data_IF_953628251124
#
_entry.id   IF_953628251124
#
_cell.length_a   1.000
_cell.length_b   1.000
_cell.length_c   1.000
_cell.angle_alpha   90.00
_cell.angle_beta   90.00
_cell.angle_gamma   90.00
#
_symmetry.space_group_name_H-M   'P 1'
#
loop_
_entity.id
_entity.type
_entity.pdbx_description
1 polymer ?
#
# COMPACT_ATOMS: atom_id res chain seq x y z
N UNK A 1 -25.80 -23.30 -5.23
CA UNK A 1 -26.57 -23.42 -4.17
C UNK A 1 -27.62 -24.54 -4.16
N UNK A 2 -28.08 -25.33 -3.17
CA UNK A 2 -28.71 -26.87 -3.58
C UNK A 2 -30.05 -26.69 -2.36
N UNK A 3 -30.75 -27.08 -2.50
CA UNK A 3 -31.87 -27.37 -1.68
C UNK A 3 -31.61 -29.37 -1.38
N UNK A 4 -31.50 -29.63 -0.58
CA UNK A 4 -31.15 -31.44 -0.26
C UNK A 4 -32.44 -31.89 0.24
N UNK A 5 -33.55 -32.64 -0.44
CA UNK A 5 -34.23 -33.39 -0.30
C UNK A 5 -33.62 -34.16 0.67
N UNK A 6 -34.03 -34.22 2.32
CA UNK A 6 -33.74 -35.54 2.96
C UNK A 6 -34.60 -36.38 3.42
N UNK A 7 -36.02 -36.07 3.16
CA UNK A 7 -36.98 -36.53 3.53
C UNK A 7 -38.15 -36.33 3.08
N UNK A 8 -39.02 -36.91 2.06
CA UNK A 8 -40.58 -36.40 1.53
C UNK A 8 -41.63 -37.54 1.96
N UNK A 9 -42.46 -37.21 2.67
CA UNK A 9 -43.66 -38.57 2.93
C UNK A 9 -44.53 -38.19 1.42
N UNK A 10 -45.23 -39.41 1.13
CA UNK A 10 -45.66 -40.05 -0.67
C UNK A 10 -46.97 -38.66 -0.75
N UNK A 11 -47.30 -38.50 0.74
CA UNK A 11 -49.00 -37.62 0.62
C UNK A 11 -48.21 -36.05 0.79
N UNK A 12 -46.88 -35.81 0.86
CA UNK A 12 -46.50 -34.33 0.06
C UNK A 12 -45.95 -33.94 -0.80
N UNK A 13 -46.16 -35.00 -1.81
CA UNK A 13 -45.63 -35.15 -2.86
C UNK A 13 -46.70 -34.59 -4.49
N UNK A 14 -47.00 -33.03 -3.87
CA UNK A 14 -48.50 -32.27 -4.52
C UNK A 14 -47.75 -31.45 -5.31
N UNK A 15 -48.41 -30.56 -6.27
CA UNK A 15 -48.11 -29.81 -6.87
C UNK A 15 -48.41 -28.26 -5.69
N UNK A 16 -49.45 -28.12 -4.88
CA UNK A 16 -49.42 -27.31 -3.88
C UNK A 16 -48.14 -27.45 -2.79
N UNK A 17 -47.52 -28.34 -3.01
CA UNK A 17 -46.54 -28.25 -1.49
C UNK A 17 -45.55 -27.25 -2.61
N UNK A 18 -45.05 -25.72 -2.16
CA UNK A 18 -44.52 -25.14 -2.79
C UNK A 18 -43.29 -24.55 -2.24
N UNK A 19 -42.29 -24.01 -3.00
CA UNK A 19 -41.54 -22.95 -2.50
C UNK A 19 -40.80 -21.88 -3.50
N UNK A 20 -39.78 -20.59 -2.74
CA UNK A 20 -39.57 -19.79 -2.75
C UNK A 20 -38.39 -19.47 -2.84
N UNK A 21 -37.30 -19.07 -3.26
CA UNK A 21 -35.76 -18.40 -3.03
C UNK A 21 -36.13 -17.18 -3.42
N UNK A 22 -35.42 -16.25 -2.51
CA UNK A 22 -34.87 -14.67 -2.65
C UNK A 22 -34.12 -14.30 -2.01
N UNK A 23 -33.33 -13.70 -3.03
CA UNK A 23 -31.98 -12.94 -3.03
C UNK A 23 -31.77 -11.38 -2.46
N UNK A 24 -31.79 -11.18 -0.95
CA UNK A 24 -32.67 -9.72 -0.87
C UNK A 24 -34.35 -9.65 -1.24
N UNK A 25 -34.78 -9.15 -1.48
CA UNK A 25 -35.94 -8.72 -2.13
C UNK A 25 -36.61 -9.40 -3.42
N UNK A 26 -35.58 -9.88 -4.28
CA UNK A 26 -36.26 -10.40 -5.71
C UNK A 26 -36.00 -11.93 -5.75
N UNK A 27 -37.11 -12.24 -6.01
CA UNK A 27 -37.34 -13.84 -6.28
C UNK A 27 -36.35 -14.23 -7.27
N UNK A 28 -35.97 -15.12 -7.04
CA UNK A 28 -34.61 -16.12 -7.83
C UNK A 28 -34.70 -17.70 -8.28
N UNK A 29 -35.91 -18.04 -7.99
CA UNK A 29 -36.19 -19.37 -8.03
C UNK A 29 -37.61 -20.09 -7.33
N UNK A 30 -38.16 -20.53 -8.17
CA UNK A 30 -39.42 -21.34 -7.21
C UNK A 30 -39.83 -22.27 -7.89
N UNK A 31 -40.99 -23.13 -7.26
CA UNK A 31 -41.42 -24.59 -7.57
C UNK A 31 -41.89 -25.36 -6.58
N UNK A 32 -42.34 -26.66 -6.94
CA UNK A 32 -43.23 -27.52 -6.07
C UNK A 32 -42.35 -28.80 -5.55
N UNK A 33 -43.19 -29.82 -4.60
CA UNK A 33 -42.59 -31.06 -4.60
C UNK A 33 -43.27 -32.37 -5.29
N UNK A 34 -44.27 -31.90 -6.20
CA UNK A 34 -44.52 -33.13 -6.85
C UNK A 34 -43.43 -33.97 -7.75
N UNK A 35 -44.06 -35.49 -7.69
CA UNK A 35 -43.24 -36.43 -8.43
C UNK A 35 -42.48 -35.93 -9.67
N UNK A 36 -43.19 -34.99 -10.33
CA UNK A 36 -42.85 -34.95 -12.03
C UNK A 36 -42.22 -33.55 -11.85
N UNK A 37 -42.27 -33.08 -10.83
CA UNK A 37 -41.40 -31.93 -10.82
C UNK A 37 -39.93 -32.27 -9.84
N UNK A 38 -40.13 -32.81 -9.00
CA UNK A 38 -38.54 -33.61 -8.70
C UNK A 38 -37.94 -34.74 -9.58
N UNK A 39 -38.43 -35.12 -10.30
CA UNK A 39 -38.02 -35.80 -11.33
C UNK A 39 -37.22 -35.37 -12.53
N UNK A 40 -37.66 -34.13 -12.95
CA UNK A 40 -37.21 -33.30 -13.97
C UNK A 40 -36.58 -31.99 -13.34
N UNK A 41 -36.68 -31.41 -12.42
CA UNK A 41 -35.87 -30.47 -11.10
C UNK A 41 -34.48 -30.98 -10.14
N UNK A 42 -34.54 -31.75 -10.35
CA UNK A 42 -33.17 -32.47 -9.49
C UNK A 42 -31.88 -33.27 -10.57
N UNK A 43 -31.07 -32.77 -9.43
CA UNK A 43 -29.32 -33.14 -10.04
C UNK A 43 -28.92 -33.76 -8.80
N UNK A 44 -28.35 -35.30 -9.59
CA UNK A 44 -27.74 -35.86 -8.80
C UNK A 44 -26.25 -35.21 -8.25
N UNK A 45 -26.36 -35.29 -6.40
CA UNK A 45 -25.37 -35.11 -5.99
C UNK A 45 -23.99 -35.86 -5.64
N UNK A 46 -23.27 -36.14 -6.61
CA UNK A 46 -22.30 -37.46 -6.28
C UNK A 46 -21.28 -37.49 -5.05
N UNK A 47 -21.00 -36.52 -4.25
CA UNK A 47 -20.99 -36.31 -2.70
C UNK A 47 -21.24 -37.28 -2.15
N UNK A 48 -22.50 -37.18 -2.21
CA UNK A 48 -23.49 -37.57 -1.02
C UNK A 48 -24.36 -38.53 -1.97
N UNK A 49 -24.91 -39.21 -2.64
CA UNK A 49 -25.08 -40.06 -3.66
C UNK A 49 -26.98 -39.47 -3.41
N UNK A 50 -27.12 -38.23 -3.18
CA UNK A 50 -28.48 -37.47 -3.27
C UNK A 50 -29.17 -36.76 -4.16
N UNK A 51 -30.41 -37.06 -4.82
CA UNK A 51 -30.58 -35.95 -5.43
C UNK A 51 -31.39 -34.87 -4.69
N UNK A 52 -31.04 -33.45 -5.38
CA UNK A 52 -31.15 -32.33 -4.92
C UNK A 52 -31.63 -31.24 -5.87
N UNK A 53 -32.65 -30.06 -5.32
CA UNK A 53 -33.01 -29.00 -5.93
C UNK A 53 -31.93 -28.18 -6.46
N UNK A 54 -31.61 -28.01 -7.57
CA UNK A 54 -31.12 -26.59 -7.90
C UNK A 54 -31.31 -25.06 -7.67
N UNK A 55 -30.97 -24.40 -6.78
CA UNK A 55 -31.34 -23.37 -6.32
C UNK A 55 -30.88 -22.25 -7.25
N UNK A 56 -29.88 -21.95 -7.09
CA UNK A 56 -28.86 -21.40 -7.60
C UNK A 56 -27.42 -21.88 -8.35
N UNK A 57 -27.42 -21.60 -8.83
CA UNK A 57 -25.81 -22.06 -10.51
C UNK A 57 -24.79 -20.53 -10.43
N UNK A 58 -23.61 -20.32 -10.28
CA UNK A 58 -22.72 -19.42 -10.92
C UNK A 58 -22.92 -18.06 -10.56
N UNK A 59 -23.09 -18.20 -9.19
CA UNK A 59 -23.38 -16.97 -8.11
C UNK A 59 -21.95 -16.69 -7.87
N UNK A 60 -21.74 -15.21 -8.27
CA UNK A 60 -20.69 -14.36 -7.55
C UNK A 60 -20.41 -14.51 -6.58
N UNK A 61 -19.68 -14.55 -5.06
CA UNK A 61 -20.01 -14.29 -3.71
C UNK A 61 -19.25 -12.89 -3.53
N UNK A 62 -19.74 -12.67 -3.28
CA UNK A 62 -19.40 -11.17 -2.04
C UNK A 62 -18.60 -11.46 -1.31
N UNK A 63 -17.79 -10.32 -1.01
CA UNK A 63 -16.77 -10.30 0.37
C UNK A 63 -18.17 -9.52 1.82
N UNK A 64 -18.66 -9.28 1.16
CA UNK A 64 -19.71 -8.80 2.12
C UNK A 64 -21.20 -9.39 2.47
N UNK A 65 -21.54 -9.71 3.21
CA UNK A 65 -22.54 -10.31 3.48
C UNK A 65 -24.26 -10.43 2.63
N UNK A 66 -24.39 -11.42 2.07
CA UNK A 66 -25.47 -11.30 0.97
C UNK A 66 -26.52 -12.56 2.16
N UNK A 67 -27.77 -12.02 2.07
CA UNK A 67 -29.05 -12.87 2.66
C UNK A 67 -29.95 -13.16 1.90
N UNK A 68 -30.00 -14.30 1.86
CA UNK A 68 -31.41 -15.32 1.37
C UNK A 68 -32.34 -15.85 2.00
N UNK A 69 -33.94 -16.00 1.50
CA UNK A 69 -34.73 -16.37 2.20
C UNK A 69 -35.06 -17.57 1.35
N UNK A 70 -35.51 -18.77 2.05
CA UNK A 70 -36.61 -19.60 1.59
C UNK A 70 -37.85 -19.79 2.24
N UNK A 71 -38.91 -19.79 1.34
CA UNK A 71 -40.43 -19.84 1.71
C UNK A 71 -40.70 -21.36 1.42
N UNK A 72 -41.28 -21.85 2.04
CA UNK A 72 -42.21 -23.49 1.90
C UNK A 72 -43.33 -23.49 2.48
N UNK A 73 -44.45 -23.65 2.06
CA UNK A 73 -45.76 -23.84 2.04
C UNK A 73 -46.35 -24.72 1.54
N UNK A 74 -47.81 -25.19 1.76
CA UNK A 74 -49.08 -25.80 1.12
C UNK A 74 -49.42 -24.10 0.64
N UNK A 75 -49.79 -23.95 -0.61
CA UNK A 75 -50.61 -23.49 -1.42
C UNK A 75 -51.98 -23.88 -1.49
N UNK A 76 -52.82 -23.51 -0.55
CA UNK A 76 -54.71 -23.64 -0.35
C UNK A 76 -54.95 -22.68 -1.00
N UNK A 77 -54.82 -21.41 -1.25
CA UNK A 77 -54.81 -20.26 -2.07
C UNK A 77 -55.02 -20.50 -3.20
N UNK A 78 -54.47 -21.53 -4.21
CA UNK A 78 -54.47 -21.57 -5.57
C UNK A 78 -55.09 -23.48 -5.93
N UNK A 79 -55.23 -24.20 -4.97
CA UNK A 79 -54.84 -25.66 -5.25
C UNK A 79 -55.81 -25.79 -4.29
N UNK A 80 -56.53 -27.05 -4.31
CA UNK A 80 -57.43 -28.26 -3.59
C UNK A 80 -56.23 -28.98 -2.61
N UNK A 81 -55.65 -28.56 -1.53
CA UNK A 81 -54.77 -29.27 -0.87
C UNK A 81 -55.33 -31.01 -0.32
N UNK A 82 -54.90 -32.30 -0.99
CA UNK A 82 -55.59 -33.84 -0.29
C UNK A 82 -55.40 -34.15 0.98
N UNK A 83 -56.30 -34.56 1.45
CA UNK A 83 -56.37 -34.61 2.77
C UNK A 83 -55.00 -35.53 3.35
N UNK A 84 -54.61 -36.00 2.32
CA UNK A 84 -53.28 -37.16 2.58
C UNK A 84 -52.01 -36.26 3.08
N UNK A 85 -52.13 -35.30 3.08
CA UNK A 85 -51.20 -34.14 3.30
C UNK A 85 -50.96 -34.13 5.04
N UNK A 86 -52.22 -34.33 5.61
CA UNK A 86 -52.12 -34.02 7.11
C UNK A 86 -50.80 -35.09 7.68
N UNK A 87 -50.58 -33.97 8.90
CA UNK A 87 -49.63 -35.24 9.96
C UNK A 87 -48.26 -35.94 8.91
N UNK A 88 -47.90 -34.82 8.25
CA UNK A 88 -46.76 -35.52 7.10
C UNK A 88 -45.66 -34.85 7.43
N UNK A 89 -44.20 -35.31 7.26
CA UNK A 89 -42.85 -35.13 8.00
C UNK A 89 -42.21 -34.48 6.17
N UNK A 90 -41.62 -33.20 6.40
CA UNK A 90 -40.80 -32.93 4.97
C UNK A 90 -39.53 -32.58 5.83
N UNK A 91 -38.24 -32.86 5.07
CA UNK A 91 -37.04 -32.51 5.98
C UNK A 91 -35.87 -32.63 4.90
N UNK A 92 -35.33 -31.10 4.90
CA UNK A 92 -34.07 -31.08 3.94
C UNK A 92 -33.29 -30.60 4.57
N UNK A 93 -32.33 -29.82 3.84
CA UNK A 93 -30.74 -29.52 4.06
C UNK A 93 -30.93 -28.31 3.03
N UNK A 94 -29.77 -27.44 3.35
CA UNK A 94 -29.23 -26.52 2.32
C UNK A 94 -27.79 -26.52 2.68
N UNK A 95 -27.20 -26.49 1.32
CA UNK A 95 -25.75 -26.71 1.15
C UNK A 95 -25.35 -25.26 -0.22
N UNK A 96 -24.07 -25.46 -0.16
CA UNK A 96 -23.37 -24.46 -1.20
C UNK A 96 -21.86 -25.02 -1.65
N UNK A 97 -21.97 -25.76 -2.67
CA UNK A 97 -20.74 -25.88 -3.23
C UNK A 97 -19.83 -24.80 -4.10
N UNK A 98 -19.05 -24.64 -3.93
CA UNK A 98 -17.95 -22.89 -5.11
C UNK A 98 -16.70 -23.69 -5.08
N UNK A 99 -16.53 -23.27 -6.67
CA UNK A 99 -14.97 -23.79 -6.96
C UNK A 99 -13.76 -22.10 -7.11
N UNK A 100 -12.80 -22.03 -7.13
CA UNK A 100 -12.02 -20.84 -7.22
C UNK A 100 -12.82 -19.66 -6.65
N UNK A 101 -13.01 -19.82 -4.96
CA UNK A 101 -12.72 -18.62 -4.16
C UNK A 101 -11.36 -18.39 -4.17
N UNK A 102 -11.07 -16.97 -4.76
CA UNK A 102 -9.92 -16.51 -4.39
C UNK A 102 -10.23 -15.54 -3.22
N UNK A 103 -9.58 -15.68 -2.23
CA UNK A 103 -9.26 -15.04 -0.89
C UNK A 103 -8.93 -13.67 -1.35
N UNK A 104 -9.23 -12.67 -1.38
CA UNK A 104 -9.05 -11.12 -1.87
C UNK A 104 -7.73 -10.70 -1.01
N UNK A 105 -6.34 -11.05 -2.27
CA UNK A 105 -5.30 -10.37 -1.84
C UNK A 105 -5.31 -9.29 -1.33
N UNK A 106 -4.30 -8.88 -0.59
CA UNK A 106 -3.79 -7.45 0.14
C UNK A 106 -2.96 -7.06 -0.85
N UNK A 107 -3.12 -6.18 -1.51
CA UNK A 107 -1.57 -5.36 -2.63
C UNK A 107 -0.03 -5.80 -1.97
N UNK A 108 -0.13 -5.42 -0.63
CA UNK A 108 1.02 -6.45 0.16
C UNK A 108 1.43 -7.71 -0.33
N UNK A 109 0.36 -8.81 -0.74
CA UNK A 109 0.22 -9.44 -0.28
C UNK A 109 0.85 -10.38 -2.07
N UNK A 110 -0.27 -9.56 -3.06
CA UNK A 110 0.24 -9.31 -4.14
C UNK A 110 1.65 -9.09 -4.85
N UNK A 111 2.56 -8.65 -3.92
CA UNK A 111 3.92 -7.80 -4.19
C UNK A 111 4.47 -9.19 -3.70
N UNK A 112 4.07 -9.64 -2.84
CA UNK A 112 5.03 -10.62 -1.77
C UNK A 112 5.24 -11.42 -2.96
N UNK A 113 4.14 -11.82 -3.27
CA UNK A 113 3.73 -13.27 -4.12
C UNK A 113 4.10 -13.49 -5.06
N UNK A 114 4.43 -12.19 -6.36
CA UNK A 114 5.19 -11.83 -7.30
C UNK A 114 6.45 -12.76 -7.43
N UNK A 115 7.58 -11.82 -5.87
CA UNK A 115 8.56 -12.30 -5.40
C UNK A 115 8.44 -13.59 -5.11
N UNK A 116 8.24 -14.39 -4.26
CA UNK A 116 8.09 -15.84 -3.99
C UNK A 116 8.00 -16.90 -5.05
N UNK A 117 7.06 -16.73 -6.05
CA UNK A 117 6.81 -17.41 -6.95
C UNK A 117 7.82 -16.79 -8.71
N UNK A 118 8.77 -16.06 -8.22
CA UNK A 118 9.60 -15.88 -9.53
C UNK A 118 10.94 -16.47 -8.64
N UNK A 119 11.96 -16.90 -10.29
CA UNK A 119 12.95 -17.57 -10.11
C UNK A 119 13.87 -16.80 -8.79
N UNK A 120 14.71 -17.21 -8.41
CA UNK A 120 16.12 -16.77 -7.30
C UNK A 120 17.04 -16.33 -8.15
N UNK A 121 18.10 -15.35 -8.06
CA UNK A 121 19.14 -14.93 -7.92
C UNK A 121 20.24 -14.40 -6.81
N UNK A 122 21.03 -15.08 -6.51
CA UNK A 122 21.84 -14.76 -5.76
C UNK A 122 22.91 -13.37 -5.39
N UNK A 123 22.75 -12.60 -5.03
CA UNK A 123 23.62 -11.21 -4.91
C UNK A 123 24.19 -11.08 -3.35
N UNK A 124 25.60 -10.56 -3.86
CA UNK A 124 26.13 -10.43 -2.59
C UNK A 124 26.71 -8.87 -2.56
N UNK A 125 26.97 -8.24 -1.73
CA UNK A 125 27.02 -6.74 -1.06
C UNK A 125 27.82 -6.39 0.31
N UNK A 126 28.77 -6.11 0.22
CA UNK A 126 29.38 -5.97 1.79
C UNK A 126 29.33 -7.11 2.33
N UNK A 127 29.67 -8.09 1.61
CA UNK A 127 30.14 -9.01 2.35
C UNK A 127 28.44 -10.53 2.58
N UNK A 128 27.23 -9.42 2.23
CA UNK A 128 26.42 -9.93 2.73
C UNK A 128 25.48 -10.31 1.42
N UNK A 129 25.06 -11.79 1.69
CA UNK A 129 24.11 -12.16 0.68
C UNK A 129 22.50 -12.07 0.50
N UNK A 130 22.16 -11.74 -1.00
CA UNK A 130 20.70 -11.96 -0.84
C UNK A 130 20.17 -12.57 -2.49
N UNK A 131 18.94 -12.52 -2.21
CA UNK A 131 17.77 -13.51 -2.75
C UNK A 131 17.62 -12.39 -3.96
N UNK A 132 18.00 -11.81 -5.22
CA UNK A 132 16.74 -11.27 -6.02
C UNK A 132 15.95 -12.17 -7.13
N UNK A 133 14.72 -11.35 -7.40
CA UNK A 133 13.97 -12.18 -8.39
C UNK A 133 13.97 -10.86 -9.65
N UNK A 134 15.17 -11.55 -10.60
CA UNK A 134 15.48 -10.26 -11.54
C UNK A 134 14.27 -10.56 -12.52
N UNK A 135 13.26 -11.64 -13.10
CA UNK A 135 11.99 -10.89 -13.86
C UNK A 135 10.93 -10.62 -13.44
N UNK A 136 11.11 -10.15 -11.91
CA UNK A 136 10.08 -8.95 -11.72
C UNK A 136 10.43 -8.26 -10.56
N UNK A 137 12.00 -7.69 -10.60
CA UNK A 137 12.83 -6.90 -10.42
C UNK A 137 12.56 -6.20 -8.72
N UNK A 138 12.36 -7.52 -8.29
CA UNK A 138 12.11 -7.78 -6.85
C UNK A 138 13.21 -8.57 -5.83
N UNK A 139 13.84 -7.76 -4.65
CA UNK A 139 14.51 -8.04 -3.78
C UNK A 139 13.99 -8.25 -2.51
N UNK A 140 14.43 -9.02 -1.75
CA UNK A 140 14.77 -9.07 -0.41
C UNK A 140 16.02 -8.68 0.76
N UNK A 141 15.61 -7.60 0.97
CA UNK A 141 16.73 -6.62 1.95
C UNK A 141 17.23 -7.07 2.82
N UNK A 142 16.72 -8.76 3.54
CA UNK A 142 16.79 -9.02 4.71
C UNK A 142 16.85 -8.18 6.01
N UNK A 143 15.91 -7.15 6.44
CA UNK A 143 16.30 -6.03 6.83
C UNK A 143 17.67 -5.72 7.46
N UNK A 144 18.48 -5.25 6.23
CA UNK A 144 19.73 -5.04 5.93
C UNK A 144 20.50 -5.87 6.55
N UNK A 145 20.23 -7.24 6.26
CA UNK A 145 21.49 -8.05 6.21
C UNK A 145 21.73 -9.27 7.73
N UNK A 146 20.79 -8.62 8.95
CA UNK A 146 20.40 -8.89 10.13
C UNK A 146 19.56 -10.22 10.17
N UNK A 147 18.79 -10.34 9.06
CA UNK A 147 18.25 -12.00 9.55
C UNK A 147 18.90 -12.99 8.43
N UNK A 148 19.07 -13.97 8.94
CA UNK A 148 20.03 -15.04 8.57
C UNK A 148 19.13 -16.01 7.40
N UNK A 149 17.69 -15.69 7.23
CA UNK A 149 16.77 -16.35 6.45
C UNK A 149 16.71 -15.46 5.19
N UNK A 150 17.16 -15.86 3.80
CA UNK A 150 17.58 -14.79 2.54
C UNK A 150 15.98 -14.46 2.09
N UNK A 151 14.97 -14.64 2.26
CA UNK A 151 13.46 -13.92 2.45
C UNK A 151 13.40 -13.42 3.58
N UNK A 152 13.65 -13.54 4.49
CA UNK A 152 13.53 -12.92 5.64
C UNK A 152 13.03 -11.54 6.65
N UNK A 153 13.01 -10.30 4.73
CA UNK A 153 12.82 -9.24 5.41
C UNK A 153 11.87 -8.29 4.54
N UNK A 154 12.52 -7.03 4.42
CA UNK A 154 11.68 -6.60 3.30
C UNK A 154 11.46 -6.50 1.80
N UNK A 155 10.80 -6.89 0.90
CA UNK A 155 10.90 -6.82 -0.42
C UNK A 155 10.47 -5.39 -1.28
N UNK A 156 11.68 -5.33 -1.87
CA UNK A 156 11.83 -3.89 -2.26
C UNK A 156 11.98 -4.31 -4.02
N UNK A 157 11.56 -3.23 -4.97
CA UNK A 157 11.82 -3.11 -6.28
C UNK A 157 13.08 -2.59 -6.35
N UNK A 158 13.76 -2.97 -7.69
CA UNK A 158 15.55 -2.47 -8.00
C UNK A 158 15.40 -2.44 -8.95
N UNK A 159 16.45 -2.09 -9.33
CA UNK A 159 17.15 -2.31 -10.70
C UNK A 159 16.71 -0.84 -11.74
N UNK A 160 17.25 -0.60 -13.28
CA UNK A 160 16.52 0.42 -13.71
C UNK A 160 15.03 0.78 -14.21
N UNK A 161 14.12 -0.59 -14.55
CA UNK A 161 13.26 0.19 -14.97
C UNK A 161 12.36 -0.68 -14.31
N UNK A 162 11.83 -1.01 -13.30
CA UNK A 162 11.18 -2.00 -12.25
C UNK A 162 9.47 -1.68 -12.70
N UNK A 163 8.79 -2.74 -13.13
CA UNK A 163 7.12 -2.43 -13.20
C UNK A 163 6.59 -2.16 -11.61
N UNK A 164 6.72 -0.90 -10.76
CA UNK A 164 6.31 -0.53 -9.96
C UNK A 164 5.48 0.27 -9.58
N UNK A 165 4.71 1.05 -10.46
CA UNK A 165 3.88 1.83 -10.85
C UNK A 165 2.35 1.73 -10.55
N UNK A 166 1.93 2.47 -9.68
CA UNK A 166 0.54 2.65 -8.95
C UNK A 166 -0.13 3.98 -9.45
N UNK A 167 -1.65 3.70 -9.29
CA UNK A 167 -2.59 4.88 -9.40
C UNK A 167 -2.60 5.05 -8.03
N UNK A 168 -2.38 6.22 -7.56
CA UNK A 168 -2.60 6.85 -6.19
C UNK A 168 -3.37 8.20 -6.44
N UNK A 169 -4.14 8.60 -5.17
CA UNK A 169 -4.49 10.16 -4.96
C UNK A 169 -5.31 10.43 -6.22
N UNK A 170 -6.42 9.84 -6.55
CA UNK A 170 -7.08 9.64 -7.59
C UNK A 170 -8.59 10.41 -7.02
N UNK A 171 -8.92 11.65 -8.07
CA UNK A 171 -10.14 12.42 -7.62
C UNK A 171 -11.50 11.54 -8.37
N UNK A 172 -11.48 10.45 -8.43
CA UNK A 172 -12.37 9.18 -8.70
C UNK A 172 -11.51 7.71 -8.75
N UNK A 173 -11.61 7.13 -7.79
CA UNK A 173 -10.85 5.72 -7.54
C UNK A 173 -12.01 4.61 -8.05
N UNK A 174 -13.27 5.11 -8.27
CA UNK A 174 -14.06 3.52 -9.42
C UNK A 174 -13.71 3.91 -10.64
N UNK A 175 -12.67 5.00 -11.18
CA UNK A 175 -12.40 5.04 -13.02
C UNK A 175 -10.67 5.50 -12.62
N UNK A 176 -9.74 4.15 -12.32
CA UNK A 176 -8.69 5.10 -11.86
C UNK A 176 -8.06 4.78 -13.56
N UNK A 177 -7.73 5.87 -13.67
CA UNK A 177 -6.56 6.10 -15.32
C UNK A 177 -5.53 6.94 -14.63
N UNK A 178 -4.76 7.51 -16.09
CA UNK A 178 -3.71 8.54 -15.58
C UNK A 178 -5.10 10.10 -15.89
N UNK A 179 -5.74 10.46 -16.08
CA UNK A 179 -6.90 11.86 -16.07
C UNK A 179 -7.32 11.77 -14.70
N UNK A 180 -7.85 10.53 -14.01
CA UNK A 180 -8.42 10.98 -12.65
C UNK A 180 -7.00 10.80 -11.61
N UNK A 181 -5.97 9.77 -11.53
CA UNK A 181 -5.03 9.72 -10.78
C UNK A 181 -3.64 10.04 -10.96
N UNK A 182 -2.95 10.29 -10.12
CA UNK A 182 -1.30 10.37 -9.74
C UNK A 182 -0.85 8.87 -10.01
N UNK A 183 0.21 9.24 -10.85
CA UNK A 183 1.34 7.77 -10.91
C UNK A 183 2.51 7.71 -9.60
N UNK A 184 1.96 7.10 -9.26
CA UNK A 184 3.18 7.07 -7.99
C UNK A 184 4.16 5.59 -8.21
N UNK A 185 4.85 5.66 -7.61
CA UNK A 185 6.04 4.28 -7.40
C UNK A 185 6.03 3.30 -6.15
N UNK A 186 5.62 1.98 -6.28
CA UNK A 186 6.22 1.12 -5.14
C UNK A 186 7.61 1.07 -4.52
N UNK A 187 7.36 1.18 -3.70
CA UNK A 187 9.18 1.04 -3.35
C UNK A 187 9.32 -0.45 -2.59
N UNK A 188 8.26 -0.79 -2.19
CA UNK A 188 8.63 -2.85 -1.60
C UNK A 188 7.55 -2.55 -0.51
N UNK A 189 7.89 -3.74 -0.20
CA UNK A 189 6.42 -4.45 0.96
C UNK A 189 7.40 -4.47 2.70
N UNK A 190 6.77 -3.73 3.47
CA UNK A 190 7.31 -3.39 4.64
C UNK A 190 6.35 -3.87 5.76
N UNK A 191 6.71 -4.97 6.92
CA UNK A 191 5.80 -5.27 7.78
C UNK A 191 4.24 -5.77 7.52
N UNK A 192 4.20 -6.12 6.16
CA UNK A 192 2.58 -6.21 5.44
C UNK A 192 2.13 -5.19 5.04
N UNK A 193 2.57 -3.99 4.69
CA UNK A 193 1.94 -2.67 4.09
C UNK A 193 2.93 -2.11 2.64
N UNK A 194 2.31 -1.59 1.85
CA UNK A 194 3.23 -1.28 0.59
C UNK A 194 3.61 0.15 0.90
N UNK A 195 4.61 0.53 0.82
CA UNK A 195 5.57 1.94 1.00
C UNK A 195 5.36 2.50 -0.85
N UNK A 196 5.02 3.68 -0.32
CA UNK A 196 4.78 4.20 -2.11
C UNK A 196 5.89 5.45 -1.84
N UNK A 197 6.08 5.82 -3.18
CA UNK A 197 7.08 7.16 -3.48
C UNK A 197 5.85 8.00 -4.47
N UNK A 198 5.72 9.39 -4.17
CA UNK A 198 5.45 10.21 -5.24
C UNK A 198 6.43 10.18 -6.53
N UNK A 199 6.06 9.88 -7.58
CA UNK A 199 6.50 9.71 -9.09
C UNK A 199 7.40 11.12 -9.23
N UNK A 200 6.93 12.52 -8.49
CA UNK A 200 7.44 13.64 -8.72
C UNK A 200 7.10 14.53 -7.77
N UNK A 201 8.45 15.52 -7.83
CA UNK A 201 8.77 16.08 -6.49
C UNK A 201 7.87 17.19 -6.75
N UNK A 202 7.04 17.73 -5.27
CA UNK A 202 5.99 18.60 -4.83
C UNK A 202 7.14 20.29 -4.80
N UNK A 203 8.02 20.52 -5.24
CA UNK A 203 8.72 21.69 -4.96
C UNK A 203 10.33 21.30 -4.49
N UNK A 204 10.48 22.52 -4.07
CA UNK A 204 12.10 22.71 -3.19
C UNK A 204 11.89 23.45 -2.02
N UNK A 205 12.45 22.61 -0.54
CA UNK A 205 11.54 23.26 0.19
C UNK A 205 12.87 22.90 1.52
N UNK A 206 12.93 23.52 2.43
CA UNK A 206 13.88 23.40 3.27
C UNK A 206 13.44 22.13 4.14
N UNK A 207 14.45 21.45 5.04
CA UNK A 207 13.85 20.33 5.59
C UNK A 207 13.45 21.13 7.30
N UNK A 208 14.51 21.75 7.18
CA UNK A 208 13.66 22.54 8.29
C UNK A 208 14.78 23.61 8.74
N UNK A 209 14.57 24.91 8.08
CA UNK A 209 15.37 26.17 8.34
C UNK A 209 14.95 27.29 9.00
N UNK A 210 14.67 26.46 10.71
CA UNK A 210 14.96 27.26 11.94
C UNK A 210 16.51 27.70 12.07
N UNK A 211 16.08 29.35 12.67
CA UNK A 211 17.67 29.70 13.19
C UNK A 211 17.37 29.53 14.77
N UNK A 212 18.36 30.32 15.20
CA UNK A 212 18.52 30.51 16.93
C UNK A 212 17.53 31.43 17.08
N UNK A 213 16.87 32.16 16.48
CA UNK A 213 15.47 32.80 17.26
C UNK A 213 14.55 32.02 17.07
N UNK A 214 14.26 31.20 16.29
CA UNK A 214 13.36 29.92 16.11
C UNK A 214 13.20 28.68 16.76
N UNK A 215 14.61 28.55 17.53
CA UNK A 215 14.65 26.85 18.16
C UNK A 215 15.74 26.03 17.25
N UNK A 216 16.42 26.84 16.60
CA UNK A 216 17.56 26.08 15.94
C UNK A 216 18.47 25.98 16.99
N UNK A 217 19.93 25.27 16.84
CA UNK A 217 21.39 25.34 17.35
C UNK A 217 22.18 26.43 16.96
N UNK A 218 21.84 26.75 15.62
CA UNK A 218 22.79 27.91 14.39
C UNK A 218 21.71 28.71 13.75
N UNK A 219 22.27 29.00 12.66
CA UNK A 219 21.76 29.36 11.37
C UNK A 219 21.70 28.27 10.22
N UNK A 220 21.90 27.31 10.41
CA UNK A 220 22.24 26.52 9.29
C UNK A 220 20.97 25.80 9.19
N UNK A 221 20.16 25.46 10.34
CA UNK A 221 18.49 24.56 10.13
C UNK A 221 18.72 24.10 11.53
N UNK A 222 17.90 22.86 11.25
CA UNK A 222 17.49 21.50 12.66
C UNK A 222 17.50 20.43 12.03
N UNK A 223 17.88 19.59 12.29
CA UNK A 223 18.19 17.97 11.52
C UNK A 223 16.69 17.27 12.74
N UNK A 224 15.77 17.99 13.34
CA UNK A 224 14.77 17.67 14.39
C UNK A 224 13.27 17.21 13.50
N UNK A 225 13.46 15.86 13.01
CA UNK A 225 11.68 15.71 11.84
C UNK A 225 10.65 16.13 12.68
N UNK A 226 10.50 15.38 13.94
CA UNK A 226 9.55 16.02 14.71
C UNK A 226 9.18 17.40 15.15
N UNK A 227 9.78 18.27 14.64
CA UNK A 227 9.48 19.59 15.00
C UNK A 227 9.82 20.38 13.78
N UNK A 228 10.75 19.66 12.36
CA UNK A 228 10.30 20.33 11.20
C UNK A 228 9.50 20.79 10.70
N UNK A 229 9.74 21.87 9.67
CA UNK A 229 9.06 22.90 9.16
C UNK A 229 8.55 21.82 7.83
N UNK A 230 8.89 20.88 7.03
CA UNK A 230 8.75 20.29 5.92
C UNK A 230 7.93 19.17 6.13
N UNK A 231 8.18 18.53 7.82
CA UNK A 231 7.19 17.53 8.41
C UNK A 231 5.56 17.99 8.25
N UNK A 232 5.68 19.16 8.97
CA UNK A 232 4.10 20.20 9.53
C UNK A 232 3.93 19.97 7.95
N UNK A 233 4.25 20.50 7.36
CA UNK A 233 4.00 20.36 5.66
C UNK A 233 3.22 19.34 5.17
N UNK A 234 4.01 18.56 5.17
CA UNK A 234 3.34 17.03 4.42
C UNK A 234 2.38 16.30 5.37
N UNK A 235 2.45 16.82 6.53
CA UNK A 235 1.22 16.01 7.53
C UNK A 235 0.06 17.04 8.14
N UNK A 236 -0.93 16.06 8.62
CA UNK A 236 -1.67 16.91 9.34
C UNK A 236 -1.66 17.65 10.19
N UNK A 237 -2.38 17.99 10.88
CA UNK A 237 -2.11 18.46 12.77
C UNK A 237 -2.25 18.39 13.41
N UNK A 238 -2.98 17.03 13.50
CA UNK A 238 -2.78 16.30 15.23
C UNK A 238 -1.31 15.25 14.85
N UNK A 239 -0.36 15.61 14.28
CA UNK A 239 1.11 15.10 14.25
C UNK A 239 1.90 15.63 14.88
N UNK A 240 1.71 17.23 15.24
CA UNK A 240 2.69 17.76 15.44
C UNK A 240 1.85 18.92 16.00
N UNK A 241 2.52 19.86 17.46
CA UNK A 241 2.54 20.94 18.09
C UNK A 241 2.66 21.72 17.26
N UNK A 242 1.88 23.35 17.20
CA UNK A 242 2.34 24.14 16.82
C UNK A 242 2.69 25.16 17.24
N UNK A 243 3.91 25.38 16.53
CA UNK A 243 5.11 26.28 16.97
C UNK A 243 4.71 27.78 16.64
N UNK A 244 4.78 28.39 17.53
CA UNK A 244 3.88 30.18 17.56
C UNK A 244 5.48 30.87 16.75
N UNK A 245 6.86 30.54 16.65
CA UNK A 245 7.33 30.97 15.33
C UNK A 245 7.09 30.99 14.18
N UNK A 246 6.74 29.32 13.84
CA UNK A 246 6.38 29.48 12.37
C UNK A 246 5.35 30.33 11.66
N UNK A 247 4.54 31.34 12.61
CA UNK A 247 3.58 32.50 12.22
C UNK A 247 2.33 31.04 11.40
N UNK A 248 2.31 30.32 11.73
CA UNK A 248 1.01 29.44 10.92
C UNK A 248 1.28 28.86 9.60
N UNK A 249 2.02 29.31 8.96
CA UNK A 249 2.90 29.27 7.73
C UNK A 249 3.22 27.62 7.56
N UNK A 250 2.96 27.02 6.56
CA UNK A 250 3.06 25.86 5.79
C UNK A 250 2.11 24.86 6.59
N UNK A 251 1.58 24.87 7.58
CA UNK A 251 0.80 23.83 8.56
C UNK A 251 -0.03 22.93 7.44
N UNK A 252 0.08 21.32 7.25
CA UNK A 252 -0.85 20.62 6.62
C UNK A 252 -0.85 21.18 5.24
N UNK A 253 0.16 21.88 4.48
CA UNK A 253 -0.10 22.71 3.14
C UNK A 253 -0.83 21.78 2.53
N UNK A 254 0.42 20.68 2.16
CA UNK A 254 0.30 19.65 1.19
C UNK A 254 -0.57 18.34 1.65
N UNK A 255 -1.03 17.93 2.74
CA UNK A 255 -1.70 17.08 3.28
C UNK A 255 -3.28 17.87 2.73
N UNK A 256 -3.70 18.82 3.10
CA UNK A 256 -4.81 19.31 2.52
C UNK A 256 -5.18 19.93 0.96
N UNK A 257 -4.34 19.76 0.16
CA UNK A 257 -4.19 20.38 -0.64
C UNK A 257 -4.83 21.62 -0.95
N UNK A 258 -3.67 22.54 -0.06
CA UNK A 258 -4.38 24.11 -0.39
C UNK A 258 -2.83 24.47 -0.66
N UNK A 259 -2.74 26.22 -0.85
CA UNK A 259 -1.88 27.01 -0.85
C UNK A 259 -1.69 28.01 0.16
N UNK A 260 -0.04 28.53 0.15
CA UNK A 260 0.05 29.46 1.29
C UNK A 260 1.68 29.77 1.03
N UNK A 261 2.26 29.75 2.33
CA UNK A 261 3.46 30.60 2.11
C UNK A 261 4.66 28.85 3.10
N UNK A 262 5.31 29.06 2.22
CA UNK A 262 6.29 27.35 2.46
C UNK A 262 7.79 28.16 3.15
N UNK A 263 8.30 27.33 3.76
CA UNK A 263 9.52 27.54 4.33
C UNK A 263 10.20 26.97 3.03
N UNK A 264 11.77 27.85 2.84
CA UNK A 264 12.31 27.93 1.74
C UNK A 264 13.72 28.67 2.06
N UNK A 265 14.72 28.40 2.48
CA UNK A 265 16.05 28.92 2.66
C UNK A 265 16.38 29.31 3.82
N UNK A 266 17.92 30.18 4.12
CA UNK A 266 18.26 29.87 5.52
C UNK A 266 17.33 31.22 6.03
N UNK A 267 17.42 31.43 7.36
CA UNK A 267 17.11 32.60 7.72
C UNK A 267 15.39 32.85 8.08
N UNK A 268 14.65 31.70 8.25
CA UNK A 268 12.97 31.59 8.31
C UNK A 268 12.64 32.29 7.14
N UNK A 269 13.30 32.10 5.77
CA UNK A 269 12.83 33.01 4.94
C UNK A 269 11.40 31.85 3.92
N UNK A 270 10.94 32.57 3.45
CA UNK A 270 9.52 32.15 2.84
C UNK A 270 9.31 32.17 1.06
N UNK A 271 8.84 31.05 0.67
CA UNK A 271 8.46 31.02 -0.59
C UNK A 271 6.76 30.90 -0.71
N UNK A 272 5.66 31.51 -1.72
CA UNK A 272 5.00 30.99 -2.31
C UNK A 272 4.86 29.24 -2.62
N UNK A 273 3.85 28.47 -1.82
CA UNK A 273 3.46 27.19 -2.57
C UNK A 273 2.10 27.11 -2.55
N UNK A 274 1.82 26.05 -3.86
CA UNK A 274 0.10 25.69 -3.94
C UNK A 274 0.01 24.38 -3.96
N UNK A 275 -0.67 23.67 -3.19
CA UNK A 275 -0.60 22.48 -3.43
C UNK A 275 -1.72 21.90 -4.13
N UNK A 276 -2.82 22.81 -4.87
CA UNK A 276 -4.29 22.60 -5.16
C UNK A 276 -4.18 21.45 -6.20
N UNK A 277 -3.26 21.73 -6.61
CA UNK A 277 -3.18 20.34 -7.58
C UNK A 277 -2.42 19.64 -7.67
N UNK A 278 -1.38 19.21 -6.45
CA UNK A 278 -0.09 18.55 -6.37
C UNK A 278 -0.06 17.79 -5.02
N UNK A 279 -1.34 18.03 -3.95
CA UNK A 279 -1.43 17.79 -2.28
C UNK A 279 -2.29 16.49 -2.53
N UNK A 280 -2.51 16.32 -1.26
CA UNK A 280 -3.89 14.82 -0.89
C UNK A 280 -5.34 15.52 -1.32
N UNK A 281 -5.92 15.14 -2.61
CA UNK A 281 -7.01 15.62 -3.31
C UNK A 281 -7.90 15.26 -2.43
N UNK A 282 -7.97 14.38 -1.65
CA UNK A 282 -9.37 13.87 -1.01
C UNK A 282 -9.19 13.10 0.31
N UNK A 283 -10.70 13.26 0.75
CA UNK A 283 -10.57 12.34 2.19
C UNK A 283 -10.19 10.98 1.90
N UNK A 284 -10.87 10.09 0.81
CA UNK A 284 -10.73 8.93 0.36
C UNK A 284 -9.37 8.43 0.18
N UNK A 285 -8.23 9.14 -0.41
CA UNK A 285 -6.81 8.49 -0.29
C UNK A 285 -6.28 9.13 0.84
N UNK A 286 -6.95 10.32 1.56
CA UNK A 286 -6.05 10.43 3.10
C UNK A 286 -6.78 9.18 3.86
N UNK A 287 -7.75 8.25 4.19
CA UNK A 287 -8.31 7.14 4.71
C UNK A 287 -7.05 6.09 4.15
N UNK A 288 -6.76 6.16 3.05
CA UNK A 288 -6.11 5.20 2.41
C UNK A 288 -4.32 4.94 3.24
N UNK A 289 -3.89 6.23 3.97
CA UNK A 289 -2.54 6.37 4.39
C UNK A 289 -2.58 6.20 5.50
N UNK A 290 -1.56 4.93 5.64
CA UNK A 290 -1.59 3.83 7.08
C UNK A 290 -0.53 5.10 7.81
N UNK A 291 -1.03 5.14 9.15
CA UNK A 291 -0.31 6.13 10.17
C UNK A 291 1.25 4.87 10.57
N UNK A 292 1.97 5.14 10.71
CA UNK A 292 3.37 3.95 10.91
C UNK A 292 3.89 5.26 11.61
N UNK A 293 4.80 4.63 11.97
CA UNK A 293 6.36 4.61 13.09
C UNK A 293 6.97 5.06 11.85
N UNK A 294 8.06 5.97 11.32
CA UNK A 294 8.91 6.17 11.21
C UNK A 294 10.42 6.21 12.13
N UNK A 295 11.34 5.93 11.82
CA UNK A 295 12.90 5.42 12.49
C UNK A 295 13.63 6.61 11.96
N UNK A 296 14.24 7.42 13.10
CA UNK A 296 14.62 8.73 12.87
C UNK A 296 16.35 8.93 13.61
N UNK A 297 16.34 7.16 13.77
CA UNK A 297 18.03 7.20 13.90
C UNK A 297 18.77 7.55 12.64
N UNK A 298 20.23 7.99 13.19
CA UNK A 298 20.87 8.97 12.64
C UNK A 298 22.19 8.32 12.12
N UNK A 299 22.69 8.63 11.19
CA UNK A 299 24.35 8.82 11.29
C UNK A 299 24.98 10.07 10.27
N UNK A 300 26.83 9.59 10.57
CA UNK A 300 27.05 11.15 10.32
C UNK A 300 28.46 10.40 9.05
N UNK A 301 28.76 9.25 8.85
CA UNK A 301 29.41 9.05 7.67
C UNK A 301 28.57 8.64 6.78
N UNK A 302 29.18 9.32 5.06
CA UNK A 302 28.37 8.71 4.33
C UNK A 302 29.16 7.23 3.49
N UNK A 303 30.39 7.38 4.19
CA UNK A 303 30.94 6.18 3.81
C UNK A 303 30.23 4.82 3.99
N UNK A 304 29.49 4.72 3.81
CA UNK A 304 27.94 3.33 4.42
C UNK A 304 27.32 2.54 3.61
N UNK A 305 27.18 1.04 3.46
CA UNK A 305 26.35 0.40 2.23
C UNK A 305 24.81 0.64 2.74
N UNK A 306 24.34 0.28 2.09
CA UNK A 306 22.63 -0.04 2.27
C UNK A 306 22.45 -0.43 3.35
N UNK A 307 22.76 -1.73 3.48
CA UNK A 307 22.64 -2.84 4.40
C UNK A 307 23.08 -1.68 6.36
N UNK A 308 24.66 -1.38 6.44
CA UNK A 308 24.62 -0.71 7.55
C UNK A 308 24.01 0.95 7.72
N UNK A 309 23.49 1.10 6.87
CA UNK A 309 22.60 2.61 6.99
C UNK A 309 20.82 1.96 7.60
N UNK A 310 21.03 0.75 6.65
CA UNK A 310 18.89 0.39 8.13
C UNK A 310 19.55 0.13 8.88
N UNK A 311 20.85 -0.44 9.31
CA UNK A 311 20.67 -0.82 10.78
C UNK A 311 20.81 0.67 11.57
N UNK A 312 21.70 1.63 10.99
CA UNK A 312 21.49 3.26 11.73
C UNK A 312 20.27 3.77 11.69
N UNK A 313 19.24 3.69 10.68
CA UNK A 313 18.24 4.43 10.53
C UNK A 313 17.25 4.01 11.75
N UNK A 314 17.28 2.76 11.83
CA UNK A 314 16.47 2.15 13.36
C UNK A 314 17.12 2.04 14.27
N UNK A 315 18.38 2.61 14.84
CA UNK A 315 19.18 2.76 15.54
C UNK A 315 19.07 3.30 16.54
N UNK A 316 19.85 4.26 17.81
CA UNK A 316 19.84 5.04 18.71
C UNK A 316 20.72 6.40 18.78
N UNK A 317 21.54 5.98 17.34
CA UNK A 317 22.49 7.00 17.31
C UNK A 317 21.87 8.76 16.77
N UNK A 318 21.66 10.01 17.73
CA UNK A 318 21.28 10.39 16.81
C UNK A 318 22.24 11.98 17.48
N UNK A 319 21.66 13.31 16.48
CA UNK A 319 22.59 14.42 17.23
C UNK A 319 21.78 14.71 19.08
N UNK A 320 22.62 15.31 19.89
CA UNK A 320 21.66 15.30 21.45
C UNK A 320 20.72 15.25 21.54
N UNK A 321 19.73 14.65 22.38
CA UNK A 321 18.02 15.01 23.04
C UNK A 321 17.35 14.84 21.41
N UNK A 322 17.92 14.48 20.36
CA UNK A 322 16.50 13.82 19.17
C UNK A 322 15.60 12.85 19.47
N UNK A 323 14.58 13.12 19.48
CA UNK A 323 13.83 11.83 19.01
C UNK A 323 14.61 10.50 17.84
N UNK A 324 14.48 9.23 18.49
CA UNK A 324 14.52 8.23 17.55
C UNK A 324 13.52 7.53 16.45
N UNK A 325 12.18 8.00 16.70
CA UNK A 325 11.69 7.48 16.13
C UNK A 325 10.51 8.52 16.05
N UNK A 326 9.43 8.45 15.15
CA UNK A 326 8.36 9.63 15.16
C UNK A 326 6.88 9.10 14.47
N UNK A 327 5.91 9.09 15.33
CA UNK A 327 4.24 8.16 14.26
C UNK A 327 3.98 9.48 13.22
N UNK A 328 3.50 9.64 12.40
CA UNK A 328 2.86 9.77 11.16
C UNK A 328 2.49 9.32 10.07
N UNK A 329 1.71 10.02 8.94
CA UNK A 329 1.21 9.77 7.59
C UNK A 329 2.08 9.76 6.74
N UNK A 330 3.07 10.66 6.22
CA UNK A 330 3.66 10.93 5.21
C UNK A 330 5.66 11.53 5.41
N UNK A 331 6.33 11.26 5.04
CA UNK A 331 7.67 11.52 5.50
C UNK A 331 8.43 11.31 4.04
N UNK A 332 9.80 11.10 3.98
CA UNK A 332 10.53 10.99 2.99
C UNK A 332 11.56 9.76 2.91
N UNK A 333 12.27 9.36 1.79
CA UNK A 333 12.83 8.16 1.65
C UNK A 333 13.88 8.02 2.64
N UNK A 334 14.28 7.03 2.83
CA UNK A 334 15.69 6.59 3.51
C UNK A 334 16.96 6.63 2.51
N UNK A 335 17.98 6.64 2.75
CA UNK A 335 19.28 6.27 2.27
C UNK A 335 19.12 4.70 2.10
N UNK A 336 18.74 3.87 2.59
CA UNK A 336 18.17 2.47 2.16
C UNK A 336 17.68 1.91 1.14
N UNK A 337 16.40 3.08 1.36
CA UNK A 337 15.35 2.70 0.36
C UNK A 337 15.87 3.04 -1.33
N UNK A 338 16.98 4.61 -1.12
CA UNK A 338 17.85 4.57 -2.36
C UNK A 338 18.93 3.48 -2.35
N UNK A 339 19.47 3.15 -1.71
CA UNK A 339 20.89 2.28 -1.51
C UNK A 339 19.88 0.74 -2.49
N UNK A 340 19.40 0.28 -1.91
CA UNK A 340 18.51 -0.73 -2.48
C UNK A 340 17.73 -0.87 -3.59
N UNK A 341 17.23 0.14 -4.36
CA UNK A 341 16.46 0.39 -5.38
C UNK A 341 17.66 0.48 -6.26
N UNK A 342 19.25 0.37 -6.30
CA UNK A 342 20.08 -0.25 -7.08
C UNK A 342 20.15 -1.81 -7.69
N UNK A 343 20.22 -2.38 -8.74
CA UNK A 343 20.82 -3.40 -8.78
C UNK A 343 22.21 -3.80 -8.10
N UNK A 344 22.44 -4.71 -7.19
CA UNK A 344 23.11 -4.97 -6.26
C UNK A 344 24.03 -6.47 -7.16
N UNK A 345 23.41 -6.44 -8.20
CA UNK A 345 24.62 -7.37 -9.34
C UNK A 345 25.52 -6.75 -10.05
N UNK A 346 24.77 -5.04 -10.26
CA UNK A 346 25.30 -3.92 -11.30
C UNK A 346 25.95 -3.31 -10.51
N UNK A 347 25.61 -2.50 -9.31
CA UNK A 347 26.28 -1.80 -8.25
C UNK A 347 27.04 -2.48 -7.39
N UNK A 348 28.06 -3.36 -7.70
CA UNK A 348 28.59 -4.13 -6.66
C UNK A 348 29.62 -3.62 -5.82
N UNK A 349 29.14 -3.95 -4.22
CA UNK A 349 30.18 -3.69 -3.43
C UNK A 349 30.77 -2.18 -3.20
N UNK A 350 29.52 -1.04 -3.72
CA UNK A 350 29.78 0.37 -3.58
C UNK A 350 28.91 0.47 -2.06
N UNK A 351 29.87 1.83 -1.54
CA UNK A 351 29.30 2.37 -0.80
C UNK A 351 28.44 3.50 -1.14
N UNK A 352 27.16 4.18 -0.39
CA UNK A 352 26.19 5.09 -0.75
C UNK A 352 26.96 6.44 -1.38
N UNK A 353 28.21 6.91 -0.47
CA UNK A 353 29.15 8.26 -1.56
C UNK A 353 29.56 7.69 -2.75
N UNK A 354 29.08 6.49 -3.33
CA UNK A 354 29.91 5.71 -4.87
C UNK A 354 29.00 5.82 -5.60
N UNK A 355 27.60 6.25 -5.21
CA UNK A 355 26.55 6.02 -5.82
C UNK A 355 26.15 6.46 -7.37
N UNK A 356 27.07 7.97 -7.41
CA UNK A 356 27.41 8.52 -8.64
C UNK A 356 27.98 7.70 -9.58
N UNK A 357 28.33 6.35 -9.49
CA UNK A 357 28.98 5.51 -10.29
C UNK A 357 27.59 4.97 -11.38
N UNK A 358 28.28 5.85 -12.66
CA UNK A 358 27.49 5.07 -13.81
C UNK A 358 26.72 4.33 -13.99
N UNK A 359 26.91 2.71 -13.47
CA UNK A 359 26.73 1.63 -13.10
C UNK A 359 25.30 1.29 -12.06
N UNK A 360 25.78 2.15 -11.00
CA UNK A 360 24.70 2.18 -9.95
C UNK A 360 23.78 3.14 -10.47
N UNK A 361 24.00 4.67 -10.74
CA UNK A 361 22.82 5.18 -11.64
C UNK A 361 22.08 4.57 -12.47
N UNK A 362 22.66 3.90 -13.55
CA UNK A 362 21.77 3.87 -14.95
C UNK A 362 21.36 2.25 -14.03
N UNK A 363 21.02 1.88 -13.05
CA UNK A 363 20.77 0.93 -12.07
C UNK A 363 19.58 0.88 -11.37
N UNK A 364 19.28 1.98 -11.03
CA UNK A 364 18.96 2.96 -9.81
C UNK A 364 17.61 3.29 -9.96
N UNK A 365 16.69 2.82 -10.31
CA UNK A 365 14.94 3.99 -10.30
C UNK A 365 14.91 4.76 -9.61
N UNK A 366 15.11 5.00 -8.64
CA UNK A 366 14.62 6.07 -7.85
C UNK A 366 15.48 6.88 -7.84
N UNK A 367 17.01 7.56 -8.79
CA UNK A 367 17.67 8.07 -9.09
C UNK A 367 17.49 9.40 -9.67
N UNK A 368 16.28 8.72 -10.96
CA UNK A 368 16.12 9.63 -11.65
C UNK A 368 15.02 10.60 -11.36
N UNK A 369 14.14 9.63 -10.23
CA UNK A 369 12.63 10.56 -9.54
C UNK A 369 13.20 11.67 -8.43
N UNK A 370 14.07 11.51 -7.60
CA UNK A 370 14.71 11.65 -6.18
C UNK A 370 15.81 13.10 -6.95
N UNK A 371 16.29 12.95 -7.88
CA UNK A 371 17.09 13.83 -8.37
C UNK A 371 16.53 15.09 -9.18
N UNK A 372 15.73 14.58 -9.84
CA UNK A 372 14.41 15.10 -10.72
C UNK A 372 15.42 15.44 -12.22
N UNK A 373 15.69 14.12 -12.44
CA UNK A 373 16.72 13.88 -13.95
C UNK A 373 18.59 14.21 -13.50
N UNK A 374 18.56 14.62 -12.64
CA UNK A 374 19.82 15.06 -12.45
C UNK A 374 19.98 16.72 -12.36
N UNK A 375 18.96 17.35 -12.18
CA UNK A 375 18.22 18.22 -12.30
C UNK A 375 18.21 19.51 -10.68
N UNK A 376 18.11 18.33 -9.83
CA UNK A 376 18.07 18.47 -8.63
C UNK A 376 18.86 17.84 -7.26
N UNK A 377 19.10 18.15 -6.17
CA UNK A 377 19.28 17.25 -4.94
C UNK A 377 17.92 17.19 -4.34
N UNK A 378 18.31 15.87 -3.51
CA UNK A 378 16.67 15.23 -3.24
C UNK A 378 16.69 15.51 -1.22
N UNK A 379 15.67 15.37 -0.87
CA UNK A 379 15.94 14.71 0.79
C UNK A 379 15.83 13.74 1.14
N UNK A 380 16.53 13.16 1.60
CA UNK A 380 15.94 11.69 2.86
C UNK A 380 15.40 12.56 4.42
N UNK A 381 14.95 10.88 4.99
CA UNK A 381 14.48 11.67 6.31
C UNK A 381 15.84 11.61 7.33
N UNK A 382 16.88 11.00 7.14
CA UNK A 382 17.59 10.25 7.85
C UNK A 382 18.18 11.67 8.37
N UNK A 383 18.75 11.99 9.55
CA UNK A 383 19.29 12.95 10.31
C UNK A 383 21.39 12.60 10.19
N UNK A 384 21.98 13.44 10.21
CA UNK A 384 23.39 13.65 10.36
C UNK A 384 22.87 13.31 11.84
N UNK A 385 23.92 12.18 12.81
CA UNK A 385 24.42 12.36 14.22
C UNK A 385 25.12 12.96 14.67
N UNK A 386 26.17 13.80 13.91
CA UNK A 386 26.83 14.43 14.37
C UNK A 386 26.83 16.11 14.33
N UNK A 387 26.03 16.61 13.87
CA UNK A 387 25.28 17.69 13.22
C UNK A 387 23.97 18.35 13.68
N UNK A 388 23.71 19.11 14.20
CA UNK A 388 22.20 19.75 14.65
C UNK A 388 21.92 20.09 13.21
N UNK A 389 22.00 20.53 12.10
CA UNK A 389 21.41 21.23 11.43
C UNK A 389 21.64 20.37 9.32
N UNK A 390 22.52 19.24 9.72
CA UNK A 390 22.31 18.17 8.74
C UNK A 390 21.32 17.22 8.62
N UNK A 391 20.88 16.54 7.35
CA UNK A 391 19.94 15.97 7.14
C UNK A 391 20.67 15.15 5.65
N UNK A 392 20.39 13.88 5.82
CA UNK A 392 21.02 12.95 4.41
C UNK A 392 20.35 13.43 3.36
N UNK A 393 20.49 13.49 2.24
CA UNK A 393 20.32 14.00 0.57
C UNK A 393 20.76 12.82 -0.33
N UNK A 394 20.25 12.77 -1.66
CA UNK A 394 20.99 12.53 -3.06
C UNK A 394 21.36 13.25 -4.00
N UNK A 395 22.58 13.85 -4.06
CA UNK A 395 22.90 14.60 -5.30
C UNK A 395 22.21 14.71 -6.57
N UNK A 396 22.66 15.66 -7.37
CA UNK A 396 22.51 15.42 -8.21
C UNK A 396 22.86 14.47 -9.48
N UNK A 397 23.95 13.83 -9.40
CA UNK A 397 24.79 13.05 -9.98
C UNK A 397 24.51 11.29 -9.41
N UNK A 398 23.66 11.46 -7.95
CA UNK A 398 23.55 10.08 -7.32
C UNK A 398 24.25 9.88 -5.86
N UNK A 399 25.33 10.55 -5.82
CA UNK A 399 26.13 10.96 -4.25
C UNK A 399 25.33 10.76 -3.37
N UNK A 400 25.21 10.22 -2.46
CA UNK A 400 24.48 10.20 -1.26
C UNK A 400 25.66 10.94 -0.10
N UNK A 401 25.04 12.03 0.85
CA UNK A 401 25.51 12.39 1.48
C UNK A 401 24.63 13.10 2.82
N UNK A 402 25.30 14.70 2.97
CA UNK A 402 24.60 15.46 4.31
C UNK A 402 24.34 16.53 3.40
N UNK A 403 23.47 17.29 3.78
CA UNK A 403 22.97 18.80 3.02
C UNK A 403 22.56 19.32 4.62
N UNK A 404 22.71 20.80 4.60
CA UNK A 404 22.33 21.61 5.39
C UNK A 404 20.79 21.39 5.54
N UNK A 405 19.81 21.57 6.45
CA UNK A 405 18.80 21.42 6.57
C UNK A 405 17.74 22.80 5.88
N UNK A 406 18.62 24.10 5.87
CA UNK A 406 18.08 25.17 5.39
C UNK A 406 18.16 25.22 4.19
N UNK A 407 19.13 24.32 2.88
CA UNK A 407 19.31 24.15 1.88
C UNK A 407 18.32 24.36 0.67
N UNK A 408 18.35 25.15 -0.25
CA UNK A 408 16.99 25.56 -1.26
C UNK A 408 17.03 24.91 -2.65
N UNK A 409 17.88 23.80 -2.94
CA UNK A 409 18.05 22.83 -4.46
C UNK A 409 17.71 21.70 -3.96
N UNK A 410 17.53 21.25 -2.96
CA UNK A 410 16.56 19.92 -2.44
C UNK A 410 15.15 20.09 -2.97
N UNK A 411 15.09 18.94 -3.81
CA UNK A 411 13.64 18.45 -4.15
C UNK A 411 12.71 17.65 -3.24
N UNK A 412 11.49 17.66 -2.77
CA UNK A 412 10.66 16.78 -2.06
C UNK A 412 9.84 15.85 -2.58
N UNK A 413 9.90 14.71 -1.97
CA UNK A 413 9.58 13.68 -2.84
C UNK A 413 9.28 12.55 -1.66
N UNK A 414 7.39 12.95 -1.57
CA UNK A 414 6.49 12.57 -0.48
C UNK A 414 6.45 10.75 -0.31
N UNK A 415 6.55 10.19 0.71
CA UNK A 415 7.16 8.92 1.07
C UNK A 415 5.76 8.60 2.02
N UNK A 416 4.74 7.19 1.57
CA UNK A 416 3.54 6.84 2.47
C UNK A 416 3.59 5.00 2.64
N UNK A 417 3.02 5.17 3.70
CA UNK A 417 2.54 3.06 3.44
C UNK A 417 1.30 3.55 3.38
N UNK A 418 0.59 2.62 2.81
CA UNK A 418 -0.39 2.47 2.46
C UNK A 418 -1.32 1.25 3.94
N UNK A 419 -2.35 1.57 3.90
CA UNK A 419 -3.59 0.41 4.60
C UNK A 419 -3.01 -0.95 4.38
N UNK A 420 -2.90 -1.88 4.94
CA UNK A 420 -2.59 -3.10 5.09
C UNK A 420 -3.84 -4.35 4.67
N UNK A 421 -4.83 -3.15 4.24
CA UNK A 421 -6.28 -4.10 3.99
C UNK A 421 -6.51 -3.71 2.49
N UNK A 422 -6.02 -3.03 1.78
CA UNK A 422 -6.26 -2.44 0.63
C UNK A 422 -5.48 -3.44 -0.33
N UNK A 423 -6.50 -3.84 -1.81
CA UNK A 423 -5.73 -4.90 -2.65
C UNK A 423 -5.35 -4.33 -3.87
N UNK A 424 -5.29 -5.04 -4.71
CA UNK A 424 -4.97 -4.56 -6.27
C UNK A 424 -5.96 -5.27 -7.27
N UNK A 425 -6.83 -4.15 -7.87
CA UNK A 425 -7.83 -4.94 -8.33
C UNK A 425 -7.41 -5.39 -10.39
N UNK A 426 -6.68 -4.74 -10.49
CA UNK A 426 -5.59 -5.21 -11.88
C UNK A 426 -4.40 -4.18 -12.17
N UNK A 427 -3.91 -4.04 -13.52
CA UNK A 427 -3.06 -3.69 -13.73
C UNK A 427 -1.48 -4.57 -13.57
N UNK A 428 -0.61 -4.08 -14.24
CA UNK A 428 1.22 -5.03 -13.82
C UNK A 428 2.22 -4.15 -13.63
N UNK A 429 1.75 -3.25 -12.88
CA UNK A 429 2.94 -2.28 -12.77
C UNK A 429 3.53 -1.81 -13.71
N UNK A 430 3.36 -2.04 -15.26
CA UNK A 430 4.48 -1.27 -16.16
C UNK A 430 3.57 0.41 -16.14
N UNK A 431 4.71 1.14 -16.19
CA UNK A 431 3.98 2.84 -16.63
C UNK A 431 3.08 2.73 -17.69
N UNK A 432 2.99 2.39 -18.39
CA UNK A 432 1.83 1.93 -19.48
C UNK A 432 0.05 1.13 -18.83
N UNK A 433 0.50 0.45 -17.90
CA UNK A 433 -0.36 -0.46 -16.79
C UNK A 433 -0.68 -0.39 -15.10
N UNK A 434 -0.72 0.81 -14.86
CA UNK A 434 0.03 1.38 -13.28
C UNK A 434 -1.00 0.07 -12.58
N UNK A 435 -0.42 -0.37 -11.38
CA UNK A 435 -1.79 -1.18 -10.50
C UNK A 435 -3.06 0.05 -10.16
N UNK A 436 -3.95 -1.12 -9.90
CA UNK A 436 -5.53 -0.09 -9.43
C UNK A 436 -5.42 -0.65 -8.36
N UNK A 437 -6.02 0.17 -7.59
CA UNK A 437 -6.03 -0.36 -6.15
C UNK A 437 -7.23 -0.82 -5.71
N UNK A 438 -7.77 -2.06 -4.77
CA UNK A 438 -8.99 -2.39 -4.37
C UNK A 438 -9.23 -1.65 -3.53
N UNK A 439 -10.21 -0.46 -3.22
CA UNK A 439 -10.96 0.04 -2.17
C UNK A 439 -11.97 -0.33 -1.34
#
# INVERSE_FOLDING_TARGET
MYLDITSIDTGLKDESFRYELYKGTTKVKEGNFSDNYLTSNTVTCTKNNTNHIVLLTNESISTSKTSYTLYIWIDGANYTNPNTMMNKTFSFKLHADGEGAVLAKTAAETITNLYTTASKTSATNNGKDYNTAPSVSLMNDRLGGTTTDLDGGNIRYYGASPNNYIYFNCSDYSNQTSSTCETWRIIGVFDGKLKIMRNEFIGNYSWDNKNTSTGAEDTEGKNDWTTARLMKLLNPSNYYTIDSNDNNLGQSLYYNSASGKCYRSSNNATVNCDFTSTGIKNEETRNMIAETTYNLGGWNSFSVYPNEIYEYERGTTVYTDRPTTWTGKIALAYPSDYGYAADLNQCVNKQLNKYNDSTCTSNNWMKAIITNNGGNFGWLLTPDSSSSYSAWCVYFNGYVGNCNANVTNLGVMPVLYLSSKLGIESGDGSSSNPYKLSI
#
